data_IF_136534111014
#
_entry.id   IF_136534111014
#
_cell.length_a   1.000
_cell.length_b   1.000
_cell.length_c   1.000
_cell.angle_alpha   90.00
_cell.angle_beta   90.00
_cell.angle_gamma   90.00
#
_symmetry.space_group_name_H-M   'P 1'
#
loop_
_entity.id
_entity.type
_entity.pdbx_description
1 polymer ?
#
# COMPACT_ATOMS: atom_id res chain seq x y z
N UNK A 1 -22.42 27.50 -13.87
CA UNK A 1 -22.11 26.14 -14.52
C UNK A 1 -22.73 25.26 -14.23
N UNK A 2 -24.20 25.03 -13.81
CA UNK A 2 -25.47 24.84 -13.36
C UNK A 2 -26.22 23.86 -14.85
N UNK A 3 -25.09 23.35 -15.87
CA UNK A 3 -26.28 23.23 -17.12
C UNK A 3 -26.50 21.56 -16.11
N UNK A 4 -27.83 21.49 -16.10
CA UNK A 4 -28.42 20.16 -15.07
C UNK A 4 -28.01 19.13 -16.10
N UNK A 5 -27.77 18.90 -17.26
CA UNK A 5 -27.51 18.24 -17.96
C UNK A 5 -26.00 17.00 -18.31
N UNK A 6 -25.48 18.01 -17.72
CA UNK A 6 -23.73 18.04 -18.07
C UNK A 6 -22.74 17.30 -16.34
N UNK A 7 -23.74 17.18 -15.71
CA UNK A 7 -23.20 16.98 -14.29
C UNK A 7 -23.35 15.44 -13.92
N UNK A 8 -22.28 14.36 -14.17
CA UNK A 8 -22.46 13.25 -13.58
C UNK A 8 -21.78 13.01 -11.99
N UNK A 9 -22.68 12.69 -10.97
CA UNK A 9 -22.03 12.42 -9.61
C UNK A 9 -21.94 10.68 -9.62
N UNK A 10 -21.32 10.61 -8.23
CA UNK A 10 -21.24 8.66 -8.57
C UNK A 10 -22.43 7.95 -7.61
N UNK A 11 -24.04 8.70 -7.45
CA UNK A 11 -25.00 8.17 -7.45
C UNK A 11 -25.25 8.31 -8.57
N UNK A 12 -25.14 8.54 -9.90
CA UNK A 12 -25.42 8.15 -11.11
C UNK A 12 -24.71 7.18 -11.37
N UNK A 13 -23.60 6.57 -11.43
CA UNK A 13 -22.83 5.62 -11.85
C UNK A 13 -22.47 4.65 -10.61
N UNK A 14 -23.02 3.63 -11.08
CA UNK A 14 -22.64 2.07 -10.19
C UNK A 14 -21.05 2.06 -10.30
N UNK A 15 -20.83 1.78 -9.09
CA UNK A 15 -19.03 1.00 -8.58
C UNK A 15 -19.45 -0.03 -10.07
N UNK A 16 -18.13 -0.29 -10.51
CA UNK A 16 -17.78 -1.25 -11.60
C UNK A 16 -18.36 -1.13 -12.52
N UNK A 17 -19.15 -0.07 -12.62
CA UNK A 17 -19.52 0.39 -14.36
C UNK A 17 -19.40 -0.30 -15.01
N UNK A 18 -19.82 -1.16 -16.47
CA UNK A 18 -19.30 -1.22 -17.89
C UNK A 18 -19.18 -0.45 -18.78
N UNK A 19 -18.44 -1.08 -19.54
CA UNK A 19 -18.36 0.28 -20.74
C UNK A 19 -19.59 0.62 -21.57
N UNK A 20 -20.66 -0.25 -21.41
CA UNK A 20 -21.96 -0.49 -22.56
C UNK A 20 -22.92 0.82 -21.33
N UNK A 21 -22.71 1.00 -20.19
CA UNK A 21 -22.87 1.61 -19.40
C UNK A 21 -22.52 3.26 -19.74
N UNK A 22 -21.54 3.70 -20.28
CA UNK A 22 -20.90 5.04 -20.38
C UNK A 22 -21.64 5.17 -22.07
N UNK A 23 -21.51 4.34 -22.76
CA UNK A 23 -21.77 4.15 -24.04
C UNK A 23 -23.41 4.54 -24.27
N UNK A 24 -24.30 3.76 -23.49
CA UNK A 24 -25.73 4.28 -23.24
C UNK A 24 -25.98 5.53 -22.76
N UNK A 25 -25.28 5.64 -21.42
CA UNK A 25 -25.77 6.75 -20.87
C UNK A 25 -25.12 7.77 -20.24
N UNK A 26 -23.93 8.04 -21.14
CA UNK A 26 -22.75 9.09 -20.86
C UNK A 26 -22.35 10.08 -22.36
N UNK A 27 -22.32 8.99 -22.88
CA UNK A 27 -21.99 9.41 -24.71
C UNK A 27 -23.15 10.13 -24.98
N UNK A 28 -24.71 9.58 -24.88
CA UNK A 28 -25.45 11.06 -25.17
C UNK A 28 -25.29 12.50 -24.59
N UNK A 29 -25.13 12.64 -23.72
CA UNK A 29 -24.63 13.73 -22.35
C UNK A 29 -24.07 14.22 -23.20
N UNK A 30 -22.87 13.83 -23.34
CA UNK A 30 -21.18 13.96 -23.84
C UNK A 30 -21.78 14.48 -24.67
N UNK A 31 -22.34 14.26 -26.08
CA UNK A 31 -22.77 14.56 -27.41
C UNK A 31 -23.86 15.96 -27.61
N UNK A 32 -24.45 15.80 -26.55
CA UNK A 32 -25.27 17.06 -26.36
C UNK A 32 -24.63 18.26 -25.64
N UNK A 33 -23.83 17.86 -24.49
CA UNK A 33 -23.60 19.32 -23.85
C UNK A 33 -22.13 19.70 -24.48
N UNK A 34 -21.72 18.39 -25.20
CA UNK A 34 -20.32 19.01 -25.68
C UNK A 34 -19.20 18.54 -24.72
N UNK A 35 -19.18 18.67 -22.83
CA UNK A 35 -18.47 18.55 -21.89
C UNK A 35 -19.39 17.86 -20.79
N UNK A 36 -18.74 16.65 -20.26
CA UNK A 36 -19.45 16.09 -19.05
C UNK A 36 -18.76 16.26 -18.01
N UNK A 37 -18.74 16.85 -16.86
CA UNK A 37 -18.10 16.66 -15.51
C UNK A 37 -18.27 16.02 -14.43
N UNK A 38 -17.74 15.11 -14.15
CA UNK A 38 -17.80 14.14 -13.28
C UNK A 38 -17.86 14.15 -11.70
N UNK A 39 -18.27 14.23 -10.79
CA UNK A 39 -18.14 14.63 -9.02
C UNK A 39 -18.15 13.43 -8.43
N UNK A 40 -16.77 13.12 -7.54
CA UNK A 40 -17.14 11.98 -6.60
C UNK A 40 -16.28 10.99 -7.68
N UNK A 41 -15.98 10.69 -8.74
CA UNK A 41 -15.68 9.91 -9.53
C UNK A 41 -14.25 9.02 -9.26
N UNK A 42 -14.26 7.98 -8.09
CA UNK A 42 -13.38 7.43 -7.39
C UNK A 42 -13.71 6.11 -8.65
N UNK A 43 -13.35 5.76 -9.52
CA UNK A 43 -12.60 3.89 -9.85
C UNK A 43 -14.05 2.95 -10.45
N UNK A 44 -15.06 4.20 -10.81
CA UNK A 44 -16.19 3.70 -11.56
C UNK A 44 -16.25 2.51 -12.42
N UNK A 45 -15.17 2.93 -13.45
CA UNK A 45 -15.12 2.04 -14.98
C UNK A 45 -14.81 0.73 -13.79
N UNK A 46 -15.50 -0.66 -14.45
CA UNK A 46 -15.24 -2.12 -14.15
C UNK A 46 -13.84 -2.61 -14.59
N UNK A 47 -13.29 -3.61 -14.03
CA UNK A 47 -12.05 -3.90 -14.36
C UNK A 47 -12.50 -4.77 -15.23
N UNK A 48 -13.20 -5.38 -15.34
CA UNK A 48 -13.75 -6.46 -16.48
C UNK A 48 -15.20 -6.38 -16.81
N UNK A 49 -15.42 -6.65 -18.17
CA UNK A 49 -15.25 -6.96 -19.03
C UNK A 49 -14.03 -5.71 -19.91
N UNK A 50 -13.42 -5.77 -20.28
CA UNK A 50 -12.49 -4.48 -21.36
C UNK A 50 -12.23 -5.09 -22.69
N UNK A 51 -12.14 -4.32 -23.56
CA UNK A 51 -11.26 -4.34 -24.28
C UNK A 51 -9.95 -4.36 -24.38
N UNK A 52 -9.51 -5.43 -25.25
CA UNK A 52 -7.77 -5.76 -24.65
C UNK A 52 -7.02 -4.40 -25.32
N UNK A 53 -7.21 -3.21 -25.93
CA UNK A 53 -6.79 -2.31 -26.43
C UNK A 53 -6.78 -1.14 -24.96
N UNK A 54 -8.14 -0.57 -24.49
CA UNK A 54 -8.82 -0.40 -23.57
C UNK A 54 -8.08 -0.62 -22.56
N UNK A 55 -7.25 -1.96 -22.05
CA UNK A 55 -6.98 -2.46 -20.66
C UNK A 55 -5.66 -2.36 -20.83
N UNK A 56 -4.93 -2.60 -22.20
CA UNK A 56 -3.75 -2.21 -22.79
C UNK A 56 -2.99 -0.80 -22.46
N UNK A 57 -4.36 -0.06 -22.93
CA UNK A 57 -4.25 1.90 -23.02
C UNK A 57 -3.95 1.97 -20.90
N UNK A 58 -5.04 1.67 -20.09
CA UNK A 58 -4.65 1.79 -18.45
C UNK A 58 -3.62 1.09 -18.32
N UNK A 59 -3.48 0.03 -18.51
CA UNK A 59 -1.80 -0.25 -17.94
C UNK A 59 -0.59 0.80 -18.55
N UNK A 60 -0.78 1.07 -19.76
CA UNK A 60 -0.05 2.40 -20.26
C UNK A 60 0.10 3.35 -20.06
N UNK A 61 -1.04 3.70 -18.85
CA UNK A 61 -1.14 5.37 -18.49
C UNK A 61 -0.64 4.91 -17.35
N UNK A 62 -0.80 4.04 -16.12
CA UNK A 62 -0.58 3.74 -15.55
C UNK A 62 0.63 3.69 -14.65
N UNK A 63 1.82 2.82 -15.70
CA UNK A 63 2.75 2.71 -15.37
C UNK A 63 3.67 3.28 -16.23
N UNK A 64 3.72 3.77 -17.43
CA UNK A 64 4.70 4.53 -17.72
C UNK A 64 4.62 6.22 -18.20
N UNK A 65 3.30 6.32 -18.30
CA UNK A 65 2.48 7.66 -18.69
C UNK A 65 2.32 8.50 -17.81
N UNK A 66 1.89 8.18 -16.30
CA UNK A 66 1.89 8.86 -14.86
C UNK A 66 3.36 8.82 -14.85
N UNK A 67 4.18 10.01 -14.04
CA UNK A 67 5.12 10.05 -13.51
C UNK A 67 5.20 11.25 -12.50
N UNK A 68 5.72 11.09 -12.04
CA UNK A 68 5.88 12.19 -10.44
C UNK A 68 6.78 13.49 -10.99
N UNK A 69 6.14 14.64 -10.79
CA UNK A 69 7.04 16.04 -11.17
C UNK A 69 8.04 16.06 -10.27
N UNK A 70 9.21 16.86 -11.34
CA UNK A 70 10.73 16.83 -10.72
C UNK A 70 10.94 16.96 -9.03
N UNK A 71 10.39 17.72 -8.43
CA UNK A 71 10.76 17.78 -7.33
C UNK A 71 10.56 16.97 -6.62
N UNK A 72 9.16 15.82 -6.50
CA UNK A 72 9.16 14.70 -5.91
C UNK A 72 9.97 13.48 -6.33
N UNK A 73 10.39 13.43 -7.70
CA UNK A 73 11.41 12.57 -7.75
C UNK A 73 13.14 12.83 -7.48
N UNK A 74 13.05 14.29 -7.22
CA UNK A 74 14.05 14.76 -6.66
C UNK A 74 14.35 13.77 -5.10
N UNK A 75 13.43 14.43 -3.88
CA UNK A 75 13.76 14.20 -3.41
C UNK A 75 13.46 12.39 -2.95
N UNK A 76 12.67 11.82 -3.59
CA UNK A 76 12.48 10.55 -3.64
C UNK A 76 13.64 9.54 -3.88
N UNK A 77 14.67 10.23 -5.02
CA UNK A 77 16.11 10.02 -4.86
C UNK A 77 16.53 9.96 -4.21
N UNK A 78 16.63 10.97 -3.36
CA UNK A 78 17.51 11.42 -2.27
C UNK A 78 17.08 10.32 -0.89
N UNK A 79 15.87 10.24 -0.75
CA UNK A 79 15.64 9.04 0.31
C UNK A 79 16.28 8.04 -0.10
N UNK A 80 16.40 7.31 -1.29
CA UNK A 80 16.43 5.80 -1.66
C UNK A 80 17.87 5.84 -1.65
N UNK A 81 18.72 7.19 -1.76
CA UNK A 81 20.12 7.39 -1.73
C UNK A 81 20.45 7.29 -0.02
N UNK A 82 20.13 7.56 0.67
CA UNK A 82 20.29 7.50 2.06
C UNK A 82 19.85 6.06 2.73
N UNK A 83 18.82 5.63 2.28
CA UNK A 83 18.94 3.93 2.34
C UNK A 83 19.41 3.63 1.89
N UNK A 84 20.33 3.44 1.35
CA UNK A 84 21.45 2.49 0.53
C UNK A 84 22.53 3.50 1.08
N UNK A 85 22.69 4.00 2.17
CA UNK A 85 23.24 4.28 2.77
C UNK A 85 24.80 5.65 2.19
N UNK A 86 23.98 5.73 1.13
CA UNK A 86 24.82 6.83 -0.09
C UNK A 86 25.73 6.42 -1.09
N UNK A 87 25.50 4.69 -0.64
CA UNK A 87 26.45 4.16 -1.76
C UNK A 87 25.97 4.20 -3.29
N UNK A 88 26.26 4.50 -4.43
CA UNK A 88 25.87 4.75 -5.94
C UNK A 88 25.93 3.37 -6.39
N UNK A 89 24.35 2.63 -5.99
CA UNK A 89 23.89 1.55 -6.70
C UNK A 89 22.74 2.25 -7.29
N UNK A 90 22.71 2.01 -9.05
CA UNK A 90 21.52 2.18 -9.73
C UNK A 90 20.68 0.86 -9.37
N UNK A 91 19.44 1.05 -8.59
CA UNK A 91 18.51 -0.09 -8.27
C UNK A 91 17.31 -0.29 -9.75
N UNK A 92 17.05 -1.05 -10.18
CA UNK A 92 16.65 -1.61 -11.83
C UNK A 92 15.47 -1.09 -11.79
N UNK A 93 14.55 -0.66 -10.84
CA UNK A 93 12.92 0.54 -11.06
C UNK A 93 13.45 1.79 -10.71
N UNK A 94 14.86 2.33 -10.17
CA UNK A 94 14.57 3.67 -10.56
C UNK A 94 15.16 4.78 -11.15
N UNK A 95 15.29 4.67 -12.38
CA UNK A 95 14.93 5.33 -14.07
C UNK A 95 13.64 5.57 -14.13
N UNK A 96 12.57 4.35 -13.74
CA UNK A 96 11.70 4.42 -13.92
C UNK A 96 10.41 5.58 -13.02
N UNK A 97 11.31 5.32 -11.25
CA UNK A 97 10.78 6.04 -10.24
C UNK A 97 11.25 7.18 -10.78
N UNK A 98 12.14 7.78 -10.49
CA UNK A 98 13.32 9.20 -10.27
C UNK A 98 13.52 10.04 -11.24
N UNK A 99 13.74 9.22 -12.80
CA UNK A 99 13.84 9.77 -13.94
C UNK A 99 15.67 9.92 -13.93
N UNK A 100 16.06 11.09 -13.77
CA UNK A 100 17.28 11.90 -14.57
C UNK A 100 17.26 11.66 -13.00
N UNK A 101 17.09 11.82 -11.83
CA UNK A 101 17.76 12.22 -10.53
C UNK A 101 18.23 10.50 -10.46
N UNK A 102 17.95 9.34 -11.20
CA UNK A 102 18.51 7.99 -10.58
C UNK A 102 20.03 8.51 -10.87
N UNK A 103 20.78 8.85 -11.52
CA UNK A 103 22.00 8.94 -11.72
C UNK A 103 23.08 9.91 -10.70
N UNK A 104 21.98 10.93 -10.62
CA UNK A 104 22.76 12.61 -10.19
C UNK A 104 23.90 12.21 -9.51
N UNK A 105 24.93 12.22 -9.28
CA UNK A 105 25.90 12.18 -7.81
C UNK A 105 26.90 10.87 -8.03
N UNK A 106 26.93 10.23 -9.05
CA UNK A 106 27.73 9.16 -9.11
C UNK A 106 29.46 9.13 -8.96
N UNK A 107 30.19 8.49 -7.93
CA UNK A 107 31.22 8.62 -8.01
C UNK A 107 31.66 7.29 -7.87
N UNK A 108 32.03 6.67 -9.19
CA UNK A 108 32.37 4.93 -8.99
C UNK A 108 33.21 4.52 -8.35
N UNK A 109 32.88 4.18 -6.82
CA UNK A 109 33.66 3.25 -6.11
C UNK A 109 33.25 2.16 -6.11
N UNK A 110 33.68 0.95 -6.28
CA UNK A 110 33.67 -0.26 -6.16
C UNK A 110 33.26 -0.69 -5.13
N UNK A 111 32.01 -0.92 -4.29
CA UNK A 111 31.50 -1.23 -3.17
C UNK A 111 31.39 -2.56 -3.04
N UNK A 112 31.90 -3.35 -2.50
CA UNK A 112 31.72 -5.64 -2.49
C UNK A 112 30.56 -5.43 -1.92
N UNK A 113 29.77 -5.16 -1.13
CA UNK A 113 28.37 -5.19 -0.90
C UNK A 113 27.32 -4.26 -0.72
N UNK A 114 26.52 -3.79 -1.98
CA UNK A 114 25.55 -3.09 -1.77
C UNK A 114 24.90 -2.68 -0.64
N UNK A 115 24.69 -2.37 0.24
CA UNK A 115 23.34 -2.09 1.33
C UNK A 115 22.13 -2.25 1.10
N UNK A 116 21.28 -3.02 1.58
CA UNK A 116 19.62 -3.50 1.24
C UNK A 116 19.33 -3.24 2.49
N UNK A 117 17.71 -2.70 1.42
CA UNK A 117 16.90 -2.42 2.87
C UNK A 117 15.66 -3.34 2.38
N UNK A 118 14.69 -3.10 3.63
CA UNK A 118 13.19 -3.66 3.73
C UNK A 118 12.69 -2.54 3.73
N UNK A 119 11.70 -2.24 2.90
CA UNK A 119 10.37 -1.45 3.34
C UNK A 119 9.04 -1.71 3.39
N UNK A 120 8.87 -1.58 4.84
CA UNK A 120 7.59 -1.61 5.66
C UNK A 120 6.41 -0.86 5.71
N UNK A 121 5.28 -1.31 4.51
CA UNK A 121 3.99 -0.47 5.09
C UNK A 121 3.13 -1.13 6.46
N UNK A 122 3.06 -0.28 7.01
CA UNK A 122 2.66 -0.47 8.25
C UNK A 122 1.24 0.33 8.62
N UNK A 123 -0.32 -0.30 8.20
CA UNK A 123 -1.06 0.42 7.89
C UNK A 123 -2.09 0.26 9.24
N UNK A 124 -1.45 0.82 9.91
CA UNK A 124 -1.97 0.80 11.45
C UNK A 124 -2.62 2.43 11.98
N UNK A 125 -2.83 3.18 11.27
CA UNK A 125 -2.94 4.83 11.37
C UNK A 125 -4.72 4.65 12.44
N UNK A 126 -5.00 6.06 12.91
CA UNK A 126 -6.32 5.82 13.78
C UNK A 126 -7.47 5.34 12.97
N UNK A 127 -7.29 6.20 11.53
CA UNK A 127 -8.53 5.60 10.32
C UNK A 127 -9.01 4.04 10.35
N UNK A 128 -8.06 3.74 10.57
CA UNK A 128 -7.68 2.09 9.90
C UNK A 128 -8.66 1.45 11.09
N UNK A 129 -7.44 1.75 12.20
CA UNK A 129 -7.86 0.70 13.93
C UNK A 129 -9.19 1.40 14.02
N UNK A 130 -9.78 2.31 13.83
CA UNK A 130 -11.10 2.91 14.18
C UNK A 130 -12.15 2.02 13.34
N UNK A 131 -11.73 2.42 12.12
CA UNK A 131 -13.14 1.54 11.59
C UNK A 131 -13.12 0.12 11.35
N UNK A 132 -12.18 -0.38 11.94
CA UNK A 132 -11.93 -2.23 11.83
C UNK A 132 -12.75 -2.84 12.96
N UNK A 133 -13.47 -2.19 13.49
CA UNK A 133 -14.38 -2.40 14.83
C UNK A 133 -13.18 -3.40 15.54
N UNK A 134 -12.19 -3.73 15.87
CA UNK A 134 -11.53 -4.52 16.48
C UNK A 134 -10.69 -4.27 17.74
N UNK A 135 -10.08 -4.38 18.36
CA UNK A 135 -9.46 -4.57 19.80
C UNK A 135 -7.75 -4.86 19.57
N UNK A 136 -7.06 -4.06 20.27
CA UNK A 136 -5.48 -4.49 20.10
C UNK A 136 -5.24 -4.20 21.60
N UNK A 137 -5.88 -4.75 22.50
CA UNK A 137 -5.18 -4.50 23.83
C UNK A 137 -5.06 -3.38 25.36
N UNK A 138 -5.80 -2.15 24.47
CA UNK A 138 -5.61 -1.07 25.07
C UNK A 138 -6.61 -0.69 26.30
N UNK A 139 -7.70 -1.89 25.90
CA UNK A 139 -9.13 -2.05 26.78
C UNK A 139 -10.06 -1.08 27.14
N UNK A 140 -10.80 -0.23 28.06
CA UNK A 140 -11.53 0.40 28.42
C UNK A 140 -11.35 1.50 27.41
N UNK A 141 -10.27 2.00 27.83
CA UNK A 141 -9.58 3.17 27.17
C UNK A 141 -9.55 3.36 25.51
N UNK A 142 -9.35 2.38 25.31
CA UNK A 142 -8.72 2.26 23.42
C UNK A 142 -10.35 2.06 23.24
N UNK A 143 -11.29 1.51 23.72
CA UNK A 143 -12.47 1.16 23.31
C UNK A 143 -13.20 2.80 23.00
N UNK A 144 -12.83 3.34 24.67
CA UNK A 144 -13.90 4.90 24.38
C UNK A 144 -13.21 5.60 23.42
N UNK A 145 -11.93 5.40 23.64
CA UNK A 145 -11.39 6.49 21.83
C UNK A 145 -11.72 6.21 21.08
N UNK A 146 -11.66 4.70 20.67
CA UNK A 146 -12.25 4.21 18.89
C UNK A 146 -13.51 5.10 18.79
N UNK A 147 -14.42 4.27 19.99
CA UNK A 147 -15.89 5.10 19.73
C UNK A 147 -16.10 6.49 19.41
N UNK A 148 -15.37 7.29 20.25
CA UNK A 148 -15.53 8.94 19.97
C UNK A 148 -14.79 8.94 18.15
N UNK A 149 -13.97 8.52 17.83
CA UNK A 149 -13.42 8.79 16.74
C UNK A 149 -14.52 8.53 15.94
N UNK A 150 -15.23 7.54 15.62
CA UNK A 150 -15.85 6.50 15.35
C UNK A 150 -17.04 7.65 15.01
N UNK A 151 -17.69 7.98 15.84
CA UNK A 151 -18.80 8.95 16.01
C UNK A 151 -18.59 10.22 14.95
N UNK A 152 -17.64 10.71 14.88
CA UNK A 152 -16.99 11.86 14.25
C UNK A 152 -16.79 11.63 12.75
N UNK A 153 -15.88 10.50 12.42
CA UNK A 153 -15.53 10.24 10.96
C UNK A 153 -15.93 9.15 10.21
N UNK A 154 -16.68 8.54 10.66
CA UNK A 154 -17.43 7.48 10.43
C UNK A 154 -18.96 7.23 10.82
N UNK A 155 -19.71 8.05 10.89
CA UNK A 155 -21.22 7.93 11.22
C UNK A 155 -22.04 7.13 10.61
N UNK A 156 -21.69 6.65 9.35
CA UNK A 156 -22.59 5.81 8.78
C UNK A 156 -22.46 4.23 9.52
N UNK A 157 -21.09 4.28 9.64
CA UNK A 157 -20.76 2.83 10.11
C UNK A 157 -21.08 2.56 11.58
N UNK A 158 -21.11 3.47 12.88
CA UNK A 158 -22.34 4.13 13.69
C UNK A 158 -23.60 3.60 13.63
N UNK A 159 -24.05 4.22 12.54
CA UNK A 159 -25.33 3.65 12.21
C UNK A 159 -25.57 2.05 12.14
N UNK A 160 -24.92 1.88 10.90
CA UNK A 160 -24.57 0.34 10.71
C UNK A 160 -24.62 -0.60 12.27
N UNK A 161 -23.91 -0.32 13.27
CA UNK A 161 -23.88 -1.05 14.25
C UNK A 161 -24.85 -1.23 15.12
N UNK A 162 -25.91 -0.26 15.19
CA UNK A 162 -27.26 0.23 15.74
C UNK A 162 -28.37 -0.59 15.04
N UNK A 163 -28.02 -0.81 13.41
CA UNK A 163 -29.48 -1.39 12.42
C UNK A 163 -29.05 -2.33 12.19
N UNK A 164 -27.76 -2.64 12.28
CA UNK A 164 -27.16 -4.63 12.03
C UNK A 164 -26.14 -5.16 13.09
N UNK A 165 -26.67 -6.67 13.38
CA UNK A 165 -25.54 -7.32 14.28
C UNK A 165 -24.28 -7.27 13.48
N UNK A 166 -23.51 -6.47 14.08
CA UNK A 166 -22.06 -6.68 12.92
C UNK A 166 -21.21 -7.80 13.96
N UNK A 167 -20.06 -7.93 13.64
CA UNK A 167 -19.11 -9.68 13.95
C UNK A 167 -18.27 -9.09 15.05
N UNK A 168 -17.75 -10.23 15.97
CA UNK A 168 -17.50 -9.29 17.56
C UNK A 168 -15.89 -9.02 16.82
N UNK A 169 -15.28 -8.29 17.79
CA UNK A 169 -13.55 -8.00 17.67
C UNK A 169 -13.41 -9.75 17.49
N UNK A 170 -13.39 -10.31 18.46
CA UNK A 170 -12.78 -11.57 18.43
C UNK A 170 -13.51 -12.65 17.07
N UNK A 171 -14.23 -12.46 16.06
CA UNK A 171 -14.75 -13.00 15.38
C UNK A 171 -13.81 -11.94 14.11
N UNK A 172 -13.31 -10.85 13.92
CA UNK A 172 -13.26 -10.14 13.41
C UNK A 172 -11.38 -10.61 13.13
N UNK A 173 -10.93 -10.93 14.02
CA UNK A 173 -9.75 -11.00 14.19
C UNK A 173 -9.20 -12.51 13.74
N UNK A 174 -10.34 -13.74 13.85
CA UNK A 174 -9.97 -14.65 13.46
C UNK A 174 -9.75 -14.91 11.85
N UNK A 175 -11.13 -14.01 11.20
CA UNK A 175 -11.17 -14.05 10.17
C UNK A 175 -10.23 -13.13 9.19
N UNK A 176 -9.17 -12.50 10.21
CA UNK A 176 -8.24 -11.87 9.81
C UNK A 176 -8.17 -10.39 8.72
N UNK A 177 -9.70 -10.04 9.39
CA UNK A 177 -10.19 -8.39 9.02
C UNK A 177 -9.36 -7.50 9.88
N UNK A 178 -8.92 -7.75 11.23
CA UNK A 178 -8.38 -6.61 11.78
C UNK A 178 -7.01 -6.13 10.97
N UNK A 179 -6.41 -5.45 11.51
CA UNK A 179 -5.21 -4.66 11.03
C UNK A 179 -3.88 -5.70 11.92
N UNK A 180 -3.02 -5.89 11.31
CA UNK A 180 -1.81 -6.47 12.01
C UNK A 180 -0.69 -5.24 13.03
N UNK A 181 -0.66 -5.23 14.37
CA UNK A 181 -0.52 -4.83 14.96
C UNK A 181 1.23 -4.64 14.52
N UNK A 182 1.82 -3.44 15.42
CA UNK A 182 3.18 -3.82 15.10
C UNK A 182 4.09 -4.57 15.79
N UNK A 183 3.64 -4.70 16.81
CA UNK A 183 4.31 -5.92 17.78
C UNK A 183 4.02 -7.39 17.12
N UNK A 184 2.93 -7.85 16.61
CA UNK A 184 2.43 -8.90 15.29
C UNK A 184 3.86 -8.46 14.51
N UNK A 185 3.75 -7.38 13.57
CA UNK A 185 4.57 -7.41 12.51
C UNK A 185 5.82 -7.43 12.68
N UNK A 186 6.58 -6.82 14.06
CA UNK A 186 7.87 -7.30 14.44
C UNK A 186 8.35 -8.97 14.51
N UNK A 187 7.15 -9.33 15.31
CA UNK A 187 7.05 -11.40 14.94
C UNK A 187 7.38 -11.51 13.73
N UNK A 188 6.62 -11.60 12.83
CA UNK A 188 6.71 -11.93 11.40
C UNK A 188 8.11 -11.42 11.19
N UNK A 189 8.44 -10.65 11.09
CA UNK A 189 9.82 -9.83 10.44
C UNK A 189 10.58 -10.89 11.25
N UNK A 190 10.98 -10.64 12.19
CA UNK A 190 11.86 -12.12 12.97
C UNK A 190 12.07 -13.31 12.57
N UNK A 191 10.35 -13.78 12.63
CA UNK A 191 10.00 -14.82 12.18
C UNK A 191 10.62 -15.03 10.28
N UNK A 192 10.90 -14.50 9.31
CA UNK A 192 11.24 -14.93 8.06
C UNK A 192 12.96 -14.53 8.62
N UNK A 193 13.66 -14.23 9.52
CA UNK A 193 15.02 -13.97 9.66
C UNK A 193 15.62 -12.87 9.20
N UNK A 194 14.65 -11.93 9.81
CA UNK A 194 14.98 -10.01 9.59
C UNK A 194 15.58 -10.16 11.28
N UNK A 195 16.77 -9.96 11.00
CA UNK A 195 18.01 -9.67 12.37
C UNK A 195 17.80 -7.82 12.74
N UNK A 196 18.45 -7.34 13.66
CA UNK A 196 19.02 -6.35 14.32
C UNK A 196 19.64 -5.27 13.40
N UNK A 197 20.28 -5.64 12.83
CA UNK A 197 21.43 -5.64 11.70
C UNK A 197 20.29 -4.50 10.48
N UNK A 198 19.13 -4.95 9.87
CA UNK A 198 18.30 -5.31 9.09
C UNK A 198 17.89 -3.80 8.82
N UNK A 199 17.68 -3.13 8.10
CA UNK A 199 17.25 -1.63 7.64
C UNK A 199 15.95 -1.13 6.76
N UNK A 200 14.91 -0.52 7.83
CA UNK A 200 13.89 -0.72 7.25
C UNK A 200 13.54 0.53 7.01
N UNK A 201 12.75 1.11 6.37
CA UNK A 201 12.17 1.81 6.04
C UNK A 201 10.62 2.00 6.00
N UNK A 202 10.11 2.86 7.50
CA UNK A 202 8.76 2.74 7.82
C UNK A 202 8.13 3.66 6.62
N UNK A 203 7.12 3.15 5.84
CA UNK A 203 6.22 4.25 5.14
C UNK A 203 4.77 4.11 5.82
N UNK A 204 3.91 4.96 5.77
CA UNK A 204 2.95 5.31 6.41
C UNK A 204 2.84 6.76 7.09
N UNK A 205 1.90 6.90 7.68
CA UNK A 205 1.78 8.30 8.55
C UNK A 205 1.72 8.35 9.96
N UNK A 206 0.71 8.64 10.65
CA UNK A 206 0.90 8.61 12.14
C UNK A 206 0.04 7.56 12.34
N UNK A 207 1.08 6.61 13.13
CA UNK A 207 0.87 5.29 13.34
C UNK A 207 0.19 5.33 15.38
N UNK A 208 -1.22 4.91 14.99
CA UNK A 208 -1.69 4.95 16.67
C UNK A 208 -1.41 4.66 18.02
N UNK A 209 -1.10 5.49 18.73
CA UNK A 209 -0.43 5.60 19.86
C UNK A 209 0.84 5.98 19.51
N UNK A 210 1.03 6.20 18.48
CA UNK A 210 2.69 6.91 18.13
C UNK A 210 4.02 5.59 18.43
N UNK A 211 4.90 6.54 19.26
CA UNK A 211 5.85 5.58 19.45
C UNK A 211 5.41 4.29 20.59
N UNK A 212 5.04 4.46 21.54
CA UNK A 212 3.97 3.35 22.57
C UNK A 212 4.42 1.94 21.46
N UNK A 213 2.93 2.55 20.46
CA UNK A 213 3.03 0.93 19.39
C UNK A 213 3.95 0.79 18.49
N UNK A 214 5.17 1.80 18.33
CA UNK A 214 6.28 1.23 17.55
C UNK A 214 7.33 0.39 18.51
N UNK A 215 6.71 0.71 19.87
CA UNK A 215 8.45 0.31 20.74
C UNK A 215 8.70 -0.81 20.11
N UNK A 216 8.02 -1.85 20.09
CA UNK A 216 8.40 -3.47 19.36
C UNK A 216 9.40 -3.22 18.28
N UNK A 217 8.93 -2.28 17.32
CA UNK A 217 9.81 -2.60 15.89
C UNK A 217 11.00 -1.50 15.75
N UNK A 218 11.25 -0.89 16.89
CA UNK A 218 12.32 0.41 16.91
C UNK A 218 13.30 -0.53 17.86
N UNK A 219 12.65 -1.01 19.13
CA UNK A 219 13.76 -1.84 19.97
C UNK A 219 13.98 -3.12 19.17
N UNK A 220 13.37 -3.78 18.21
CA UNK A 220 13.87 -5.00 17.53
C UNK A 220 14.69 -4.99 16.02
N UNK A 221 14.39 -3.43 15.61
CA UNK A 221 14.95 -2.93 14.68
C UNK A 221 15.52 -1.67 14.66
N UNK A 222 16.67 -1.27 15.21
CA UNK A 222 17.00 0.15 15.09
C UNK A 222 17.59 0.88 14.42
N UNK A 223 17.78 0.21 13.42
CA UNK A 223 18.09 1.03 11.79
C UNK A 223 16.77 1.20 10.80
N UNK A 224 15.38 1.48 11.98
CA UNK A 224 14.53 1.59 11.13
C UNK A 224 14.33 3.32 11.21
N UNK A 225 14.11 3.95 10.02
CA UNK A 225 14.14 4.98 9.44
C UNK A 225 12.69 5.76 8.61
N UNK A 226 12.00 6.95 8.88
CA UNK A 226 11.01 7.31 8.09
C UNK A 226 11.11 8.51 7.31
N UNK A 227 10.62 9.05 6.06
CA UNK A 227 10.99 10.14 5.63
C UNK A 227 11.38 10.93 6.54
N UNK A 228 10.81 11.38 7.74
CA UNK A 228 10.70 12.89 8.78
C UNK A 228 12.01 12.33 9.19
N UNK A 229 12.83 11.36 9.60
CA UNK A 229 14.25 10.94 10.15
C UNK A 229 15.09 10.70 9.07
N UNK A 230 14.73 11.05 8.13
CA UNK A 230 15.78 10.56 7.23
C UNK A 230 15.92 12.48 5.94
N UNK A 231 14.66 13.07 6.39
CA UNK A 231 15.22 14.52 5.83
C UNK A 231 15.35 15.53 6.50
N UNK A 232 16.33 16.50 6.08
CA UNK A 232 16.13 17.70 7.02
C UNK A 232 14.48 18.52 7.11
N UNK A 233 14.77 19.59 8.02
CA UNK A 233 13.86 20.48 7.69
C UNK A 233 13.60 21.34 6.88
N UNK A 234 14.42 21.68 6.07
CA UNK A 234 14.21 21.85 4.55
C UNK A 234 13.34 21.26 3.42
N UNK A 235 14.12 20.12 3.48
CA UNK A 235 13.96 19.24 2.52
C UNK A 235 12.13 18.87 2.88
N UNK A 236 12.17 18.09 4.19
CA UNK A 236 10.99 17.63 4.03
C UNK A 236 9.61 19.20 4.18
N UNK A 237 9.74 20.27 4.69
CA UNK A 237 8.66 21.36 4.44
C UNK A 237 8.20 21.61 3.54
N UNK A 238 8.28 21.29 2.15
CA UNK A 238 7.82 22.02 0.79
C UNK A 238 6.72 20.66 0.66
N UNK A 239 6.60 19.76 1.11
CA UNK A 239 5.40 18.42 1.50
C UNK A 239 4.55 18.65 2.65
N UNK A 240 4.85 19.47 3.46
CA UNK A 240 4.44 19.33 5.09
C UNK A 240 2.83 18.79 4.98
N UNK A 241 2.58 19.97 4.12
CA UNK A 241 0.77 20.21 3.74
C UNK A 241 0.21 19.40 2.98
N UNK A 242 0.58 18.71 2.19
CA UNK A 242 0.28 17.54 0.84
C UNK A 242 0.91 16.28 1.18
N UNK A 243 -0.61 15.56 1.81
CA UNK A 243 -0.49 14.42 2.47
C UNK A 243 -0.25 13.13 1.02
N UNK A 244 -0.62 13.93 0.05
CA UNK A 244 -0.28 13.11 -1.32
C UNK A 244 1.13 13.20 -1.35
N UNK A 245 1.18 13.89 -1.62
CA UNK A 245 3.02 14.16 -1.86
C UNK A 245 4.09 13.69 -1.21
N UNK A 246 3.42 13.42 0.18
CA UNK A 246 4.49 13.00 1.40
C UNK A 246 3.77 11.01 0.93
N UNK A 247 2.87 10.93 0.47
CA UNK A 247 2.36 9.67 0.21
C UNK A 247 3.40 9.06 -1.25
N UNK A 248 3.61 10.13 -1.81
CA UNK A 248 4.35 9.83 -3.17
C UNK A 248 5.67 9.70 -2.85
N UNK A 249 6.45 10.21 -2.07
CA UNK A 249 7.34 9.92 -1.28
C UNK A 249 7.97 8.59 -0.99
N UNK A 250 7.21 7.91 0.30
CA UNK A 250 6.66 6.75 0.63
C UNK A 250 6.40 5.37 -0.68
N UNK A 251 6.16 5.83 -1.85
CA UNK A 251 5.46 5.04 -2.79
C UNK A 251 7.23 4.87 -3.38
N UNK A 252 7.75 5.65 -3.74
CA UNK A 252 9.18 6.01 -4.62
C UNK A 252 9.86 4.62 -3.57
N UNK A 253 10.27 5.06 -2.27
CA UNK A 253 10.91 4.40 -1.26
C UNK A 253 10.66 2.83 -1.31
N UNK A 254 9.32 2.84 -0.87
CA UNK A 254 8.78 1.52 -1.23
C UNK A 254 8.82 0.79 -2.11
N UNK A 255 8.74 1.26 -3.14
CA UNK A 255 8.70 0.50 -4.70
C UNK A 255 10.41 0.09 -5.01
N UNK A 256 11.40 1.24 -4.73
CA UNK A 256 12.47 1.05 -5.27
C UNK A 256 13.76 0.40 -4.30
N UNK A 257 12.85 -0.59 -2.86
CA UNK A 257 13.27 -1.25 -1.87
C UNK A 257 13.87 -2.38 -2.32
N UNK A 258 14.72 -3.38 -1.82
CA UNK A 258 15.35 -4.69 -2.17
C UNK A 258 13.97 -5.91 -1.78
N UNK A 259 13.34 -5.54 -0.33
CA UNK A 259 11.88 -6.01 0.03
C UNK A 259 11.20 -5.48 0.07
N UNK A 260 9.91 -5.65 -0.02
CA UNK A 260 8.61 -4.63 0.31
C UNK A 260 8.07 -5.15 1.11
N UNK A 261 7.65 -5.41 2.22
CA UNK A 261 6.35 -5.63 3.35
C UNK A 261 5.32 -4.77 3.69
N UNK A 262 4.25 -5.56 3.36
CA UNK A 262 2.92 -4.41 4.27
C UNK A 262 2.33 -5.29 5.01
N UNK A 263 1.72 -4.61 5.75
CA UNK A 263 0.73 -5.24 6.75
C UNK A 263 -0.92 -5.42 6.06
N UNK A 264 -1.17 -4.06 5.26
CA UNK A 264 -2.71 -4.42 4.82
C UNK A 264 -2.49 -4.30 3.35
N UNK A 265 -2.65 -5.79 2.72
CA UNK A 265 -2.84 -5.95 1.26
C UNK A 265 -3.60 -4.87 0.70
N UNK A 266 -4.96 -5.11 1.17
CA UNK A 266 -6.33 -4.54 0.60
C UNK A 266 -5.91 -2.67 0.17
N UNK A 267 -4.88 -2.09 1.13
CA UNK A 267 -5.02 -0.54 1.10
C UNK A 267 -4.46 -0.16 -0.28
N UNK A 268 -4.86 0.98 -0.84
CA UNK A 268 -4.26 1.18 -2.29
C UNK A 268 -2.94 1.41 -2.55
N UNK A 269 -2.25 1.97 -1.43
CA UNK A 269 -0.23 2.04 -1.54
C UNK A 269 -0.55 0.93 -1.88
N UNK A 270 -0.31 -0.09 -0.99
CA UNK A 270 0.07 -1.72 -1.10
C UNK A 270 -0.08 -2.37 -2.34
N UNK A 271 -1.16 -2.06 -2.73
CA UNK A 271 -1.47 -2.68 -4.48
C UNK A 271 -0.67 -1.77 -5.40
N UNK A 272 -0.26 -0.52 -5.07
CA UNK A 272 0.22 0.04 -6.13
C UNK A 272 1.31 0.30 -6.49
N UNK A 273 2.04 -0.12 -4.98
CA UNK A 273 3.58 -0.74 -4.64
C UNK A 273 3.69 -1.96 -5.48
N UNK A 274 3.07 -2.82 -5.00
CA UNK A 274 3.05 -4.13 -5.46
C UNK A 274 2.83 -4.54 -6.79
N UNK A 275 1.88 -3.73 -7.56
CA UNK A 275 1.63 -3.46 -8.93
C UNK A 275 2.54 -3.24 -9.75
N UNK A 276 3.34 -2.41 -9.08
CA UNK A 276 4.86 -1.65 -9.89
C UNK A 276 5.86 -2.15 -9.74
N UNK A 277 5.97 -2.86 -9.05
CA UNK A 277 7.07 -4.43 -8.78
C UNK A 277 7.14 -5.40 -9.66
N UNK A 278 5.62 -5.57 -9.69
CA UNK A 278 5.57 -6.52 -10.39
C UNK A 278 5.52 -6.41 -12.19
N UNK A 279 5.23 -5.18 -12.90
CA UNK A 279 5.40 -4.38 -13.87
C UNK A 279 6.56 -4.35 -14.43
N UNK A 280 7.36 -3.79 -13.98
CA UNK A 280 8.96 -3.61 -13.64
C UNK A 280 9.82 -4.36 -13.46
N UNK A 281 9.61 -5.22 -12.51
CA UNK A 281 10.28 -5.99 -11.39
C UNK A 281 10.24 -7.07 -12.25
N UNK A 282 9.15 -7.67 -13.43
CA UNK A 282 8.65 -8.55 -14.13
C UNK A 282 8.16 -10.28 -12.92
N UNK A 283 7.92 -9.80 -11.98
CA UNK A 283 7.52 -10.25 -10.40
C UNK A 283 7.98 -11.29 -10.00
N UNK A 284 9.62 -10.26 -10.09
CA UNK A 284 10.78 -11.41 -9.46
C UNK A 284 11.09 -10.15 -8.22
N UNK A 285 10.92 -9.41 -8.02
CA UNK A 285 10.73 -8.37 -6.53
C UNK A 285 10.57 -9.07 -5.72
N UNK A 286 11.30 -9.09 -4.11
CA UNK A 286 10.59 -9.72 -2.95
C UNK A 286 9.42 -8.52 -2.46
N UNK A 287 8.72 -9.30 -2.49
CA UNK A 287 6.69 -8.38 -1.56
C UNK A 287 6.55 -9.47 -0.54
N UNK A 288 6.14 -9.41 0.68
CA UNK A 288 6.11 -10.26 1.80
C UNK A 288 4.46 -9.37 2.03
N UNK A 289 3.65 -10.61 1.72
CA UNK A 289 2.08 -9.90 1.90
C UNK A 289 1.31 -11.19 3.07
N UNK A 290 0.81 -10.76 4.00
CA UNK A 290 0.35 -11.66 4.90
C UNK A 290 -1.01 -11.85 4.89
N UNK A 291 -0.64 -13.32 5.23
CA UNK A 291 -1.81 -13.69 4.76
C UNK A 291 -2.83 -13.84 6.44
N UNK A 292 -3.58 -12.28 6.71
CA UNK A 292 -4.37 -12.22 8.17
C UNK A 292 -4.95 -13.07 8.72
N UNK A 293 -5.68 -13.95 8.01
CA UNK A 293 -6.83 -14.85 8.72
C UNK A 293 -5.40 -15.71 9.15
N UNK A 294 -4.54 -16.72 8.40
CA UNK A 294 -3.51 -17.51 8.76
C UNK A 294 -3.00 -16.59 10.20
N UNK A 295 -2.34 -15.72 10.01
CA UNK A 295 -1.27 -15.57 11.07
C UNK A 295 -2.51 -14.93 12.14
N UNK A 296 -3.57 -14.74 12.36
CA UNK A 296 -4.53 -14.50 13.66
C UNK A 296 -4.60 -16.06 14.00
N UNK A 297 -4.76 -17.04 13.13
CA UNK A 297 -5.15 -18.37 13.98
C UNK A 297 -3.65 -18.86 14.45
N UNK A 298 -2.26 -18.36 13.77
CA UNK A 298 -0.76 -18.28 14.47
C UNK A 298 -1.09 -17.66 16.12
N UNK A 299 -1.46 -16.54 16.24
CA UNK A 299 -1.42 -15.68 17.54
C UNK A 299 -1.99 -16.11 18.29
N UNK A 300 -3.53 -16.45 18.00
CA UNK A 300 -4.50 -16.93 19.17
C UNK A 300 -4.20 -17.86 19.72
N UNK A 301 -4.21 -19.08 18.66
CA UNK A 301 -4.63 -20.38 19.08
C UNK A 301 -3.57 -21.32 19.98
N UNK A 302 -2.55 -20.53 19.81
CA UNK A 302 -1.72 -21.19 20.60
C UNK A 302 -0.84 -20.05 21.15
N UNK A 303 -0.98 -19.37 22.21
CA UNK A 303 -0.54 -18.55 23.05
C UNK A 303 0.97 -18.88 23.77
N UNK A 304 1.22 -20.18 24.19
CA UNK A 304 2.33 -20.85 24.17
C UNK A 304 3.17 -21.43 23.01
N UNK A 305 3.31 -21.12 22.29
CA UNK A 305 3.81 -21.51 20.69
C UNK A 305 5.54 -21.60 20.82
N UNK A 306 6.42 -22.61 20.89
CA UNK A 306 7.61 -22.66 21.03
C UNK A 306 7.99 -21.64 19.19
N UNK A 307 9.47 -20.76 19.63
CA UNK A 307 9.60 -19.92 18.78
C UNK A 307 9.84 -20.82 17.65
N UNK A 308 10.86 -22.04 17.09
CA UNK A 308 10.75 -22.67 16.48
C UNK A 308 9.66 -23.06 15.49
N UNK A 309 8.41 -23.75 16.45
CA UNK A 309 6.98 -23.59 15.77
C UNK A 309 6.43 -21.83 15.47
N UNK A 310 6.12 -21.53 16.08
CA UNK A 310 6.19 -20.45 15.68
C UNK A 310 6.45 -19.59 14.35
N UNK A 311 7.70 -19.60 14.27
CA UNK A 311 8.80 -19.48 12.77
C UNK A 311 8.35 -20.37 11.29
N UNK A 312 8.09 -21.44 11.72
CA UNK A 312 8.13 -22.52 10.34
C UNK A 312 6.84 -22.34 10.53
N UNK A 313 5.83 -21.99 11.18
CA UNK A 313 4.34 -21.21 10.37
C UNK A 313 4.55 -20.14 10.01
N UNK A 314 4.94 -19.13 10.81
CA UNK A 314 5.21 -17.86 9.78
C UNK A 314 5.61 -18.05 8.26
N UNK A 315 6.35 -18.58 8.10
CA UNK A 315 7.43 -18.65 7.21
C UNK A 315 6.50 -19.67 6.17
N UNK A 316 5.84 -20.64 6.56
CA UNK A 316 5.08 -21.18 5.72
C UNK A 316 4.06 -20.37 4.76
N UNK A 317 3.24 -19.58 5.76
CA UNK A 317 1.69 -18.50 5.53
C UNK A 317 2.58 -17.43 4.65
N UNK A 318 3.86 -17.40 4.80
CA UNK A 318 4.15 -16.18 3.81
C UNK A 318 5.03 -16.90 2.81
N UNK A 319 5.13 -17.63 2.57
CA UNK A 319 6.02 -18.44 1.10
C UNK A 319 4.31 -18.57 -0.04
N UNK A 320 3.32 -19.03 0.41
CA UNK A 320 2.33 -18.94 -0.32
C UNK A 320 1.70 -17.75 -0.71
N UNK A 321 1.98 -16.64 -0.33
CA UNK A 321 1.45 -15.25 -0.59
C UNK A 321 2.57 -14.33 -1.26
N UNK A 322 3.79 -15.18 -1.83
CA UNK A 322 4.76 -14.34 -2.25
C UNK A 322 4.73 -15.39 -3.96
N UNK A 323 4.11 -15.98 -4.66
CA UNK A 323 3.71 -16.56 -5.75
C UNK A 323 2.82 -14.88 -6.60
N UNK A 324 3.28 -14.33 -7.88
CA UNK A 324 2.87 -13.76 -8.31
C UNK A 324 1.98 -14.56 -9.67
N UNK A 325 0.78 -14.48 -9.65
CA UNK A 325 -0.10 -15.23 -10.34
C UNK A 325 -0.73 -13.93 -11.63
N UNK A 326 -1.30 -14.98 -12.70
CA UNK A 326 -1.93 -13.99 -13.42
C UNK A 326 -3.07 -13.43 -12.62
N UNK A 327 -3.55 -11.71 -13.42
CA UNK A 327 -4.40 -11.07 -13.08
C UNK A 327 -5.86 -12.12 -12.85
N UNK A 328 -6.37 -12.39 -12.05
CA UNK A 328 -8.27 -12.72 -11.64
C UNK A 328 -8.91 -12.20 -12.52
N UNK A 329 -9.91 -12.48 -13.13
CA UNK A 329 -11.26 -11.76 -13.46
C UNK A 329 -11.65 -10.72 -12.73
N UNK A 330 -12.21 -9.36 -12.81
CA UNK A 330 -12.88 -8.71 -11.78
C UNK A 330 -11.49 -8.08 -11.14
N UNK A 331 -10.65 -8.12 -11.41
CA UNK A 331 -9.65 -7.72 -10.58
C UNK A 331 -8.24 -6.75 -11.11
N UNK A 332 -8.19 -5.06 -11.13
CA UNK A 332 -7.12 -4.38 -11.58
C UNK A 332 -6.07 -4.67 -12.23
N UNK A 333 -5.84 -4.16 -13.26
CA UNK A 333 -4.52 -4.26 -13.81
C UNK A 333 -3.58 -3.46 -12.83
N UNK A 334 -3.81 -2.38 -12.03
CA UNK A 334 -3.22 -1.88 -11.29
C UNK A 334 -2.52 -2.31 -10.11
N UNK A 335 -3.06 -3.15 -9.50
CA UNK A 335 -2.93 -4.50 -8.65
C UNK A 335 -2.05 -5.49 -9.29
N UNK A 336 -2.79 -6.09 -10.17
CA UNK A 336 -2.34 -7.53 -10.76
C UNK A 336 -2.14 -7.21 -12.07
N UNK A 337 -0.99 -6.57 -12.63
CA UNK A 337 -0.65 -6.36 -14.08
C UNK A 337 0.34 -7.95 -14.84
N UNK A 338 0.06 -8.82 -14.19
CA UNK A 338 0.49 -10.00 -15.12
C UNK A 338 -0.60 -10.44 -15.49
N UNK A 339 -0.86 -9.85 -17.00
CA UNK A 339 -2.03 -10.13 -18.10
C UNK A 339 -1.58 -9.56 -18.86
N UNK A 340 -1.54 -10.32 -20.42
CA UNK A 340 -1.35 -9.90 -21.78
C UNK A 340 -1.46 -8.49 -21.92
N UNK A 341 -2.63 -7.64 -21.78
CA UNK A 341 -3.03 -6.28 -21.80
C UNK A 341 -1.71 -5.32 -21.36
N UNK A 342 -1.25 -5.72 -19.93
CA UNK A 342 0.28 -5.17 -19.31
C UNK A 342 1.27 -5.47 -19.46
N UNK A 343 1.57 -6.90 -19.58
CA UNK A 343 3.17 -7.49 -20.01
C UNK A 343 2.95 -8.63 -20.91
N UNK A 344 4.30 -8.34 -21.33
CA UNK A 344 4.05 -9.47 -22.62
C UNK A 344 4.83 -10.53 -22.05
N UNK A 345 4.87 -10.70 -21.35
CA UNK A 345 5.74 -12.31 -20.42
C UNK A 345 4.61 -12.78 -19.34
N UNK A 346 4.02 -13.43 -20.03
CA UNK A 346 3.34 -13.70 -18.58
C UNK A 346 3.43 -15.11 -18.11
N UNK A 347 4.44 -16.02 -18.57
CA UNK A 347 4.56 -17.36 -18.44
C UNK A 347 5.74 -17.37 -17.53
N UNK A 348 5.69 -17.93 -16.60
CA UNK A 348 7.38 -18.64 -15.59
C UNK A 348 6.19 -18.77 -14.41
#
# INVERSE_FOLDING_TARGET
>A
MEAIGSLVTDANISKEAKPSFYLKHILPILNQNRVVHFVGFGNRLASDPLPFQLQRLRCRCNFHALRFVPKIQEVGALLIRRMRQNVTRLGRLDPHLVGPYAMRGQSIRAVKTTPRYLALHLRFEIDMVAHSLCEFGGGEEERRELEAYRQIHFPALVELTKTKKLPSPAVLRSEGLCPLMPEETALVLASLGYNRQTRIYLAGAHIYEGKSRLAALTTLYPYLATKESLLSQSEIQPFANFSSQLAALDFIVCTASDVFAMTDSGSQFSSLVSGYRVYYGGGKMATIRPNKRRLADIFVKNNTIGWKVFEKRVRKAVRQTKRVFLRPVGRSVYRYPRCRACMCNTDN
#
